data_IF_061222546997
#
_entry.id   IF_061222546997
#
_cell.length_a   1.000
_cell.length_b   1.000
_cell.length_c   1.000
_cell.angle_alpha   90.00
_cell.angle_beta   90.00
_cell.angle_gamma   90.00
#
_symmetry.space_group_name_H-M   'P 1'
#
loop_
_entity.id
_entity.type
_entity.pdbx_description
1 polymer ?
#
# COMPACT_ATOMS: atom_id res chain seq x y z
N UNK A 1 36.59 -8.63 17.00
CA UNK A 1 35.46 -7.25 16.51
C UNK A 1 34.56 -7.54 15.79
N UNK A 2 33.19 -7.54 15.44
CA UNK A 2 32.25 -7.95 14.96
C UNK A 2 32.55 -6.18 13.56
N UNK A 3 33.12 -6.59 12.33
CA UNK A 3 33.45 -5.88 11.71
C UNK A 3 32.45 -4.87 11.06
N UNK A 4 32.65 -4.13 11.18
CA UNK A 4 31.44 -2.16 11.08
C UNK A 4 31.26 -2.73 9.55
N UNK A 5 31.74 -3.24 8.55
CA UNK A 5 31.60 -3.38 7.21
C UNK A 5 31.91 -4.50 6.55
N UNK A 6 30.46 -5.50 6.59
CA UNK A 6 30.53 -6.52 5.85
C UNK A 6 29.36 -6.45 4.54
N UNK A 7 30.35 -6.77 3.28
CA UNK A 7 29.73 -6.62 1.88
C UNK A 7 27.72 -7.26 2.52
N UNK A 8 27.39 -6.27 1.44
CA UNK A 8 25.79 -7.15 1.61
C UNK A 8 25.97 -8.53 0.74
N UNK A 9 24.76 -9.60 1.18
CA UNK A 9 25.09 -11.02 0.79
C UNK A 9 23.85 -11.27 -0.32
N UNK A 10 23.82 -11.50 -1.32
CA UNK A 10 22.33 -11.46 -2.32
C UNK A 10 21.93 -12.92 -1.81
N UNK A 11 20.72 -13.02 -1.43
CA UNK A 11 19.72 -13.66 -1.26
C UNK A 11 18.69 -13.75 -2.43
N UNK A 12 19.08 -15.25 -3.55
CA UNK A 12 18.24 -15.87 -4.13
C UNK A 12 18.38 -17.20 -3.99
N UNK A 13 16.54 -17.92 -4.44
CA UNK A 13 16.75 -19.38 -3.91
C UNK A 13 15.68 -19.77 -2.62
N UNK A 14 15.73 -21.46 -2.75
CA UNK A 14 15.05 -22.10 -1.79
C UNK A 14 16.54 -22.36 -0.74
N UNK A 15 17.75 -22.63 -1.35
CA UNK A 15 18.96 -22.98 -0.72
C UNK A 15 19.49 -22.32 0.48
N UNK A 16 18.66 -21.05 0.94
CA UNK A 16 19.05 -20.98 2.49
C UNK A 16 17.19 -21.45 3.41
N UNK A 17 16.59 -22.04 3.13
CA UNK A 17 15.33 -22.41 3.33
C UNK A 17 15.46 -23.09 5.14
N UNK A 18 16.51 -23.53 4.87
CA UNK A 18 17.31 -24.26 6.43
C UNK A 18 16.79 -23.26 8.02
N UNK A 19 17.01 -22.06 7.27
CA UNK A 19 17.21 -20.70 8.65
C UNK A 19 15.33 -20.20 8.27
N UNK A 20 14.52 -20.30 9.01
CA UNK A 20 13.24 -19.52 8.57
C UNK A 20 13.77 -18.30 9.22
N UNK A 21 13.73 -17.59 8.88
CA UNK A 21 14.78 -16.12 9.63
C UNK A 21 12.84 -15.03 9.15
N UNK A 22 12.11 -15.04 10.24
CA UNK A 22 11.06 -14.39 10.16
C UNK A 22 11.72 -12.52 10.34
N UNK A 23 10.37 -12.05 9.65
CA UNK A 23 11.12 -10.46 9.13
C UNK A 23 11.98 -10.07 10.13
N UNK A 24 12.73 -9.34 10.54
CA UNK A 24 13.22 -9.00 11.73
C UNK A 24 13.01 -7.23 12.36
N UNK A 25 12.84 -7.59 13.72
CA UNK A 25 12.61 -6.21 14.09
C UNK A 25 12.62 -4.93 13.47
N UNK A 26 14.23 -5.00 13.09
CA UNK A 26 14.24 -3.69 12.60
C UNK A 26 13.22 -3.21 11.20
N UNK A 27 12.83 -4.62 10.41
CA UNK A 27 11.76 -4.18 9.70
C UNK A 27 10.41 -4.12 9.80
N UNK A 28 9.82 -4.36 10.64
CA UNK A 28 8.94 -4.14 11.59
C UNK A 28 8.90 -2.64 12.28
N UNK A 29 10.12 -2.16 12.92
CA UNK A 29 9.77 -1.39 13.70
C UNK A 29 9.94 0.38 11.73
N UNK A 30 10.91 0.21 10.68
CA UNK A 30 11.37 0.78 9.55
C UNK A 30 9.12 0.25 8.85
N UNK A 31 8.69 -0.37 9.34
CA UNK A 31 7.06 -0.70 8.60
C UNK A 31 6.09 0.73 9.60
N UNK A 32 6.21 0.48 10.49
CA UNK A 32 5.55 1.59 11.35
C UNK A 32 5.83 3.15 11.23
N UNK A 33 6.96 3.37 10.77
CA UNK A 33 6.99 4.78 10.28
C UNK A 33 5.93 5.00 8.95
N UNK A 34 6.19 4.13 8.56
CA UNK A 34 5.11 4.41 7.34
C UNK A 34 3.74 4.32 7.58
N UNK A 35 3.75 3.40 8.63
CA UNK A 35 1.95 3.49 8.84
C UNK A 35 1.32 4.61 9.39
N UNK A 36 2.31 5.83 9.90
CA UNK A 36 2.31 7.13 10.61
C UNK A 36 2.32 8.20 9.52
N UNK A 37 3.23 7.85 8.40
CA UNK A 37 2.66 8.06 7.03
C UNK A 37 1.22 8.26 6.47
N UNK A 38 0.79 6.64 6.20
CA UNK A 38 -0.39 6.40 6.22
C UNK A 38 -1.96 6.98 6.52
N UNK A 39 -1.22 7.24 7.90
CA UNK A 39 -2.16 8.76 9.38
C UNK A 39 -2.40 9.53 8.48
N UNK A 40 -1.20 10.74 8.47
CA UNK A 40 -0.81 11.42 7.77
C UNK A 40 -1.56 11.96 6.69
N UNK A 41 -1.71 10.95 5.79
CA UNK A 41 -2.40 11.07 4.37
C UNK A 41 -4.03 10.80 4.63
N UNK A 42 -4.65 9.98 5.53
CA UNK A 42 -5.50 9.51 5.71
C UNK A 42 -6.79 11.17 6.69
N UNK A 43 -5.81 12.05 7.63
CA UNK A 43 -6.34 12.46 7.73
C UNK A 43 -5.76 13.79 7.24
N UNK A 44 -5.00 14.18 6.37
CA UNK A 44 -4.90 15.04 5.44
C UNK A 44 -6.36 14.73 4.02
N UNK A 45 -7.10 13.62 3.82
CA UNK A 45 -7.87 13.60 2.92
C UNK A 45 -9.48 13.52 4.34
N UNK A 46 -9.56 12.94 5.67
CA UNK A 46 -10.33 13.77 5.81
C UNK A 46 -11.33 15.25 6.17
N UNK A 47 -9.70 16.04 6.09
CA UNK A 47 -9.73 17.31 6.40
C UNK A 47 -10.74 17.95 4.97
N UNK A 48 -10.97 17.45 3.82
CA UNK A 48 -11.40 17.50 2.61
C UNK A 48 -11.82 16.32 1.69
N UNK A 49 -12.66 15.86 2.05
CA UNK A 49 -13.55 15.05 1.74
C UNK A 49 -14.29 15.43 0.38
N UNK A 50 -13.60 15.18 -0.84
CA UNK A 50 -14.12 16.02 -1.86
C UNK A 50 -13.35 15.12 -3.63
N UNK A 51 -13.50 15.37 -4.75
CA UNK A 51 -12.96 14.33 -5.75
C UNK A 51 -11.53 15.12 -5.63
N UNK A 52 -11.45 16.82 -5.55
CA UNK A 52 -10.18 16.87 -5.53
C UNK A 52 -9.40 16.22 -4.56
N UNK A 53 -10.15 16.15 -3.31
CA UNK A 53 -9.37 15.89 -1.81
C UNK A 53 -8.36 14.75 -2.00
N UNK A 54 -9.73 13.46 -2.58
CA UNK A 54 -9.43 12.16 -2.74
C UNK A 54 -7.73 11.83 -4.00
N UNK A 55 -8.06 13.01 -4.95
CA UNK A 55 -6.94 12.79 -5.89
C UNK A 55 -5.58 13.36 -5.39
N UNK A 56 -5.12 14.82 -4.45
CA UNK A 56 -4.59 14.58 -3.84
C UNK A 56 -4.07 13.86 -2.57
N UNK A 57 -4.62 13.12 -2.24
CA UNK A 57 -4.16 11.92 -1.34
C UNK A 57 -3.90 10.98 -2.23
N UNK A 58 -4.54 10.52 -3.10
CA UNK A 58 -3.36 9.67 -4.16
C UNK A 58 -2.32 9.67 -4.62
N UNK A 59 -2.12 11.50 -4.97
CA UNK A 59 -0.74 11.85 -5.61
C UNK A 59 0.64 12.08 -4.42
N UNK A 60 -0.13 11.92 -3.38
CA UNK A 60 0.69 12.13 -2.11
C UNK A 60 1.27 10.56 -1.77
N UNK A 61 -0.08 9.54 -1.86
CA UNK A 61 0.20 8.42 -1.44
C UNK A 61 1.26 7.42 -2.50
N UNK A 62 1.55 7.80 -3.44
CA UNK A 62 1.81 7.28 -4.70
C UNK A 62 3.59 6.91 -4.27
N UNK A 63 4.45 8.18 -4.15
CA UNK A 63 5.83 8.58 -3.63
C UNK A 63 5.98 7.39 -2.18
N UNK A 64 5.16 8.09 -1.15
CA UNK A 64 5.05 7.14 0.17
C UNK A 64 5.32 5.47 0.04
N UNK A 65 4.21 5.17 -0.77
CA UNK A 65 4.01 3.79 -1.29
C UNK A 65 5.80 3.33 -1.54
N UNK A 66 5.40 3.88 -2.73
CA UNK A 66 7.01 3.44 -3.97
C UNK A 66 8.36 3.36 -2.70
N UNK A 67 8.65 4.69 -1.88
CA UNK A 67 9.63 4.27 -1.24
C UNK A 67 9.75 3.12 -0.14
N UNK A 68 8.75 2.82 0.14
CA UNK A 68 8.09 1.07 0.72
C UNK A 68 8.16 0.45 -0.07
N UNK A 69 8.19 0.32 -0.87
CA UNK A 69 8.21 -0.95 -2.03
C UNK A 69 9.50 -1.35 -2.73
N UNK A 70 10.60 0.24 -3.10
CA UNK A 70 11.93 0.23 -3.15
C UNK A 70 12.68 -0.13 -1.94
N UNK A 71 12.49 -0.26 -1.01
CA UNK A 71 13.50 -0.56 0.20
C UNK A 71 12.63 -2.18 0.47
N UNK A 72 11.60 -2.42 0.59
CA UNK A 72 11.56 -3.65 1.26
C UNK A 72 11.90 -4.81 -0.14
N UNK A 73 11.55 -4.20 -1.47
CA UNK A 73 12.36 -4.86 -2.69
C UNK A 73 14.14 -5.12 -2.42
N UNK A 74 14.31 -4.54 -2.29
CA UNK A 74 16.14 -3.97 -1.48
C UNK A 74 16.39 -5.01 -0.49
N UNK A 75 15.86 -5.01 0.72
CA UNK A 75 15.94 -5.34 1.87
C UNK A 75 15.53 -7.52 1.94
N UNK A 76 14.88 -7.82 0.61
CA UNK A 76 14.43 -9.22 0.24
C UNK A 76 15.41 -9.82 -0.64
N UNK A 77 16.06 -8.45 -0.71
CA UNK A 77 16.95 -9.66 -2.18
C UNK A 77 18.45 -9.04 -1.34
N UNK A 78 19.01 -7.86 -1.03
CA UNK A 78 19.95 -8.58 -0.40
C UNK A 78 20.15 -8.36 1.73
N UNK A 79 20.72 -9.61 2.24
CA UNK A 79 21.14 -9.94 3.37
C UNK A 79 21.85 -8.37 3.85
N UNK A 80 22.38 -7.63 4.91
CA UNK A 80 23.04 -7.01 5.10
C UNK A 80 23.00 -6.78 6.76
N UNK A 81 23.45 -7.43 7.61
CA UNK A 81 22.82 -8.49 9.35
C UNK A 81 23.82 -6.58 10.27
N UNK A 82 24.41 -5.51 9.44
CA UNK A 82 25.50 -4.94 9.32
C UNK A 82 24.81 -3.24 10.20
N UNK A 83 25.88 -2.53 10.79
CA UNK A 83 25.93 -1.69 12.19
C UNK A 83 25.84 -0.36 10.74
N UNK A 84 26.43 -0.49 9.50
CA UNK A 84 25.58 0.58 8.49
C UNK A 84 24.54 0.00 7.87
N UNK A 85 24.11 -0.96 7.33
CA UNK A 85 22.52 -0.89 7.21
C UNK A 85 21.20 -0.70 8.38
N UNK A 86 21.80 -0.71 9.24
CA UNK A 86 20.51 -0.63 10.65
C UNK A 86 21.18 0.99 10.75
N UNK A 87 21.73 1.98 10.19
CA UNK A 87 22.31 3.48 10.49
C UNK A 87 21.31 3.76 8.65
N UNK A 88 21.65 3.37 7.81
CA UNK A 88 21.36 3.99 6.94
C UNK A 88 19.55 3.37 6.51
N UNK A 89 19.01 2.52 7.57
CA UNK A 89 17.51 2.40 7.72
C UNK A 89 17.01 3.34 8.50
N UNK A 90 17.68 3.49 9.62
CA UNK A 90 17.20 5.04 10.43
C UNK A 90 17.15 6.36 9.84
N UNK A 91 18.47 6.63 9.04
CA UNK A 91 18.32 8.26 8.32
C UNK A 91 17.33 7.41 7.15
N UNK A 92 17.19 6.91 6.78
CA UNK A 92 15.74 6.49 5.86
C UNK A 92 14.63 6.47 6.71
N UNK A 93 14.53 6.28 7.88
CA UNK A 93 13.29 6.00 8.52
C UNK A 93 12.66 8.11 8.64
N UNK A 94 14.14 8.48 8.80
CA UNK A 94 13.98 9.88 9.40
C UNK A 94 13.43 10.81 7.79
N UNK A 95 14.18 9.87 6.20
CA UNK A 95 13.37 10.91 5.41
C UNK A 95 11.94 10.44 5.21
N UNK A 96 11.46 8.88 5.44
CA UNK A 96 9.84 8.68 5.51
C UNK A 96 9.16 10.15 7.04
N UNK A 97 9.97 10.09 7.72
CA UNK A 97 9.17 10.83 8.95
C UNK A 97 8.73 12.40 8.25
N UNK A 98 9.94 12.65 7.16
CA UNK A 98 9.81 14.24 6.90
C UNK A 98 9.11 14.28 5.98
N UNK A 99 8.97 13.53 5.11
CA UNK A 99 7.72 13.29 4.02
C UNK A 99 6.36 13.25 4.80
N UNK A 100 6.12 12.70 5.92
CA UNK A 100 4.92 12.26 6.61
C UNK A 100 4.44 14.11 7.35
N UNK A 101 5.57 14.12 7.85
CA UNK A 101 5.49 16.19 8.19
C UNK A 101 5.05 16.97 7.13
N UNK A 102 5.46 16.51 6.56
CA UNK A 102 4.75 17.21 4.87
C UNK A 102 3.78 16.87 3.83
N UNK A 103 3.04 16.23 4.89
CA UNK A 103 1.88 15.57 3.91
C UNK A 103 0.44 16.48 4.02
N UNK A 104 0.62 17.02 5.28
CA UNK A 104 -1.30 18.06 5.59
C UNK A 104 -1.17 19.50 4.34
N UNK A 105 0.18 20.07 4.29
CA UNK A 105 0.17 20.96 2.88
C UNK A 105 1.50 20.44 1.77
N UNK A 106 1.66 19.06 1.30
CA UNK A 106 2.09 18.60 0.64
C UNK A 106 1.93 19.13 -0.74
N UNK A 107 0.74 19.29 -1.38
CA UNK A 107 0.69 20.29 -2.73
C UNK A 107 0.26 21.67 -2.87
N UNK A 108 0.78 22.27 -1.75
CA UNK A 108 0.82 23.77 -1.68
C UNK A 108 2.25 24.12 -0.96
N UNK A 109 2.23 24.80 0.47
CA UNK A 109 3.27 25.29 1.12
C UNK A 109 4.56 24.94 1.40
N UNK A 110 4.48 23.07 1.61
CA UNK A 110 5.16 22.56 1.74
C UNK A 110 5.61 20.93 0.93
N UNK A 111 5.03 21.59 0.07
CA UNK A 111 5.40 20.89 -1.12
C UNK A 111 6.87 20.95 -1.49
N UNK A 112 7.75 22.19 -1.23
CA UNK A 112 9.38 21.64 -1.99
C UNK A 112 9.67 20.95 -0.10
N UNK A 113 9.53 21.17 1.28
CA UNK A 113 9.60 19.64 1.77
C UNK A 113 9.34 18.11 1.58
N UNK A 114 8.28 18.53 1.04
CA UNK A 114 8.25 16.62 0.86
C UNK A 114 8.36 15.97 -0.22
N UNK A 115 8.91 17.53 -1.59
CA UNK A 115 10.00 16.53 -2.82
C UNK A 115 11.21 16.59 -2.12
N UNK A 116 12.02 16.98 -1.07
CA UNK A 116 13.52 17.18 -0.41
C UNK A 116 13.39 16.12 0.28
N UNK A 117 12.24 15.73 1.05
CA UNK A 117 12.35 14.09 1.85
C UNK A 117 12.12 12.78 1.08
N UNK A 118 11.20 13.16 0.16
CA UNK A 118 10.98 11.74 -0.84
C UNK A 118 12.73 12.04 -1.62
N UNK A 119 13.02 12.91 -2.50
CA UNK A 119 14.65 13.20 -2.73
C UNK A 119 15.34 12.14 -1.95
N UNK A 120 15.69 12.81 -0.79
CA UNK A 120 16.25 12.14 0.07
C UNK A 120 16.34 10.38 0.43
N UNK A 121 14.73 9.99 0.46
CA UNK A 121 14.48 8.88 0.61
C UNK A 121 14.90 7.79 -0.46
N UNK A 122 15.03 8.21 -1.62
CA UNK A 122 15.91 7.89 -3.00
C UNK A 122 16.92 7.66 -3.24
N UNK A 123 17.57 9.12 -2.61
CA UNK A 123 19.28 8.97 -3.04
C UNK A 123 19.81 7.87 -1.75
N UNK A 124 19.54 7.50 -0.52
CA UNK A 124 19.56 6.51 -0.07
C UNK A 124 19.19 5.23 -0.38
N UNK A 125 18.45 5.03 -0.88
CA UNK A 125 17.99 3.29 -1.75
C UNK A 125 19.13 3.90 -3.06
N UNK A 126 19.45 4.65 -3.69
CA UNK A 126 20.27 4.72 -4.67
C UNK A 126 21.55 4.42 -3.99
N UNK A 127 22.01 4.62 -2.82
CA UNK A 127 23.51 4.74 -2.44
C UNK A 127 23.75 2.80 -1.92
N UNK A 128 22.09 2.20 -1.04
CA UNK A 128 22.38 1.04 -1.28
C UNK A 128 22.25 0.32 -2.13
N UNK A 129 21.83 0.58 -3.49
CA UNK A 129 21.86 -0.13 -4.70
C UNK A 129 23.24 -0.11 -5.34
N UNK A 130 24.37 1.28 -5.23
CA UNK A 130 25.16 1.42 -5.61
C UNK A 130 26.61 0.34 -4.70
N UNK A 131 26.02 0.53 -3.82
CA UNK A 131 27.23 -0.44 -2.45
C UNK A 131 27.15 -1.97 -2.49
N UNK A 132 25.79 -2.61 -3.01
CA UNK A 132 25.05 -3.54 -2.87
C UNK A 132 25.93 -4.35 -4.73
N UNK A 133 25.65 -3.49 -5.91
CA UNK A 133 26.68 -3.73 -6.94
C UNK A 133 27.94 -3.95 -6.89
N UNK A 134 28.34 -3.61 -6.05
CA UNK A 134 30.11 -2.99 -5.97
C UNK A 134 30.66 -4.04 -5.45
N UNK A 135 30.08 -4.76 -4.41
CA UNK A 135 30.55 -5.96 -3.78
C UNK A 135 29.88 -7.41 -4.20
N UNK A 136 28.50 -7.17 -5.47
CA UNK A 136 28.28 -8.25 -5.76
C UNK A 136 28.23 -8.10 -7.21
N UNK A 137 29.31 -8.79 -7.75
CA UNK A 137 29.31 -8.75 -9.36
C UNK A 137 27.94 -9.54 -10.10
N UNK A 138 27.67 -10.39 -9.39
CA UNK A 138 26.38 -11.17 -10.11
C UNK A 138 25.27 -10.15 -10.28
N UNK A 139 24.99 -8.97 -9.14
CA UNK A 139 23.66 -8.22 -8.95
C UNK A 139 24.04 -7.19 -9.97
N UNK A 140 25.22 -6.98 -10.12
CA UNK A 140 26.04 -5.22 -10.96
C UNK A 140 24.77 -5.10 -11.88
N UNK A 141 24.66 -5.98 -12.85
CA UNK A 141 23.36 -5.16 -14.05
C UNK A 141 22.06 -4.95 -13.58
N UNK A 142 21.49 -5.69 -12.36
CA UNK A 142 20.07 -5.07 -12.17
C UNK A 142 20.31 -4.27 -11.17
N UNK A 143 21.49 -4.30 -10.13
CA UNK A 143 21.58 -3.19 -9.19
C UNK A 143 22.08 -1.74 -10.44
N UNK A 144 22.55 -1.88 -10.86
CA UNK A 144 23.21 0.02 -11.71
C UNK A 144 21.85 0.02 -12.87
N UNK A 145 20.84 -0.76 -13.08
CA UNK A 145 19.85 -0.43 -13.41
C UNK A 145 19.12 0.67 -12.86
N UNK A 146 19.03 -0.32 -11.69
CA UNK A 146 17.81 0.19 -10.55
C UNK A 146 18.38 1.84 -10.08
N UNK A 147 19.66 1.39 -9.86
CA UNK A 147 20.62 2.88 -9.37
C UNK A 147 20.65 3.72 -10.39
N UNK A 148 20.90 3.96 -11.48
CA UNK A 148 20.37 4.59 -12.50
C UNK A 148 18.67 5.49 -12.86
N UNK A 149 17.65 4.45 -12.58
CA UNK A 149 16.74 4.87 -12.92
C UNK A 149 16.22 5.86 -11.58
N UNK A 150 16.27 5.35 -10.48
CA UNK A 150 16.16 5.92 -9.35
C UNK A 150 16.77 7.13 -9.23
N UNK A 151 18.41 7.26 -9.11
CA UNK A 151 19.07 8.59 -9.32
C UNK A 151 18.00 9.38 -10.46
N UNK A 152 18.18 8.94 -11.39
CA UNK A 152 16.99 10.02 -12.41
C UNK A 152 15.97 10.54 -11.31
N UNK A 153 14.96 10.01 -11.08
CA UNK A 153 13.73 10.01 -10.51
C UNK A 153 14.58 11.35 -9.24
N UNK A 154 15.34 10.58 -8.01
CA UNK A 154 16.15 11.56 -7.21
C UNK A 154 16.40 13.08 -7.20
N UNK A 155 17.20 12.94 -8.45
CA UNK A 155 16.75 14.25 -9.09
C UNK A 155 16.45 15.40 -9.40
N UNK A 156 15.26 14.64 -10.26
CA UNK A 156 13.95 15.22 -10.68
C UNK A 156 13.54 15.97 -9.58
N UNK A 157 13.33 15.01 -8.27
CA UNK A 157 12.31 15.47 -6.96
C UNK A 157 12.83 16.23 -6.19
N UNK A 158 14.74 16.31 -6.46
CA UNK A 158 15.35 17.61 -5.51
C UNK A 158 15.56 18.42 -6.36
N UNK A 159 15.24 18.58 -7.59
CA UNK A 159 15.48 20.23 -8.54
C UNK A 159 13.97 20.76 -8.37
N UNK A 160 13.14 19.61 -8.08
CA UNK A 160 11.32 20.38 -8.12
C UNK A 160 10.89 21.19 -7.00
N UNK A 161 11.88 20.95 -5.94
CA UNK A 161 11.92 21.83 -4.17
C UNK A 161 12.04 23.44 -5.03
N UNK A 162 13.18 24.03 -5.87
CA UNK A 162 13.66 24.96 -6.00
C UNK A 162 12.58 25.20 -7.41
N UNK A 163 11.49 24.75 -7.89
CA UNK A 163 11.22 25.28 -9.29
C UNK A 163 9.70 25.61 -8.58
N UNK A 164 9.26 26.43 -9.28
CA UNK A 164 7.46 27.52 -8.69
C UNK A 164 6.55 26.39 -9.11
N UNK A 165 5.36 26.40 -8.52
CA UNK A 165 4.17 25.54 -8.62
C UNK A 165 3.58 26.16 -9.68
N UNK A 166 3.18 25.12 -11.25
CA UNK A 166 2.56 24.06 -11.27
C UNK A 166 3.85 23.07 -11.74
N UNK A 167 5.05 23.46 -12.19
CA UNK A 167 6.21 22.68 -13.13
C UNK A 167 6.70 22.18 -12.01
N UNK A 168 7.01 22.17 -10.53
CA UNK A 168 6.88 20.98 -9.40
C UNK A 168 6.59 19.82 -9.48
N UNK A 169 5.01 19.85 -10.10
CA UNK A 169 4.15 18.69 -9.92
C UNK A 169 4.44 18.20 -11.83
N UNK A 170 5.00 18.91 -12.51
CA UNK A 170 5.27 18.01 -13.97
C UNK A 170 6.55 17.15 -13.66
N UNK A 171 7.45 17.81 -12.32
CA UNK A 171 8.73 16.67 -12.18
C UNK A 171 8.64 15.69 -11.50
N UNK A 172 7.06 15.95 -10.51
CA UNK A 172 7.00 15.02 -9.95
C UNK A 172 6.38 14.02 -10.72
N UNK A 173 5.69 13.84 -11.34
CA UNK A 173 5.12 13.15 -12.45
C UNK A 173 5.90 12.12 -13.39
N UNK A 174 6.91 13.10 -13.78
CA UNK A 174 7.84 12.37 -14.68
C UNK A 174 8.82 11.92 -13.44
N UNK A 175 9.36 11.95 -12.49
CA UNK A 175 10.02 11.25 -11.30
C UNK A 175 9.42 9.92 -11.39
N UNK A 176 7.80 9.98 -10.75
CA UNK A 176 7.10 9.46 -10.46
C UNK A 176 6.83 8.01 -11.40
N UNK A 177 6.72 8.73 -13.05
CA UNK A 177 6.64 7.56 -14.01
C UNK A 177 8.15 6.95 -14.18
N UNK A 178 9.15 7.48 -13.59
CA UNK A 178 10.48 6.71 -14.19
C UNK A 178 10.69 5.49 -13.09
N UNK A 179 10.45 6.23 -11.75
CA UNK A 179 10.37 5.40 -10.71
C UNK A 179 9.94 4.13 -10.86
N UNK A 180 8.32 3.89 -11.27
CA UNK A 180 7.72 2.99 -11.79
C UNK A 180 7.53 2.05 -13.15
N UNK A 181 8.57 2.78 -13.69
CA UNK A 181 9.29 1.97 -14.79
C UNK A 181 10.38 1.85 -15.07
N UNK A 182 10.99 1.58 -13.85
CA UNK A 182 12.70 1.36 -13.44
C UNK A 182 12.67 -0.25 -13.15
N UNK A 183 11.74 -0.83 -12.68
CA UNK A 183 11.41 -2.21 -11.94
C UNK A 183 11.02 -2.56 -13.49
N UNK A 184 9.92 -1.91 -14.23
CA UNK A 184 9.24 -2.88 -15.22
C UNK A 184 10.39 -3.04 -16.37
N UNK A 185 11.05 -2.32 -16.72
CA UNK A 185 12.19 -2.38 -17.73
C UNK A 185 13.25 -3.07 -17.08
N UNK A 186 13.37 -3.76 -16.34
CA UNK A 186 14.57 -4.46 -15.29
C UNK A 186 13.73 -5.41 -16.15
N UNK A 187 13.18 -6.17 -16.64
CA UNK A 187 12.24 -7.39 -16.76
C UNK A 187 13.18 -8.68 -17.04
N UNK A 188 14.35 -8.72 -17.85
CA UNK A 188 15.27 -9.67 -18.17
C UNK A 188 16.00 -9.71 -16.83
N UNK A 189 16.75 -8.58 -16.35
CA UNK A 189 17.84 -8.69 -15.25
C UNK A 189 17.14 -9.31 -14.44
N UNK A 190 15.77 -9.18 -14.10
CA UNK A 190 15.01 -9.40 -12.53
C UNK A 190 14.68 -11.15 -12.54
N UNK A 191 14.81 -11.93 -13.58
CA UNK A 191 14.50 -12.87 -14.15
C UNK A 191 15.30 -13.71 -13.60
N UNK A 192 16.55 -13.92 -13.54
CA UNK A 192 17.74 -14.57 -12.87
C UNK A 192 18.14 -13.88 -11.13
N UNK A 193 17.49 -12.96 -10.73
CA UNK A 193 17.48 -12.34 -9.31
C UNK A 193 16.09 -11.86 -8.83
N UNK A 194 15.38 -12.81 -8.88
CA UNK A 194 13.88 -12.53 -8.12
C UNK A 194 14.27 -12.76 -6.62
N UNK A 195 13.42 -11.38 -5.82
CA UNK A 195 13.84 -11.45 -4.71
C UNK A 195 12.80 -12.95 -3.63
N UNK A 196 13.09 -13.22 -2.50
CA UNK A 196 12.48 -13.99 -1.66
C UNK A 196 11.35 -14.10 -1.44
N UNK A 197 10.34 -15.09 -1.93
CA UNK A 197 8.65 -14.94 -2.49
C UNK A 197 8.38 -15.30 -0.99
N UNK A 198 8.88 -15.96 0.26
CA UNK A 198 8.36 -16.04 1.47
C UNK A 198 8.18 -15.14 2.32
N UNK A 199 8.97 -13.45 2.45
CA UNK A 199 9.07 -12.63 3.54
C UNK A 199 8.17 -11.62 2.33
N UNK A 200 7.95 -11.78 1.13
CA UNK A 200 7.41 -10.39 -0.09
C UNK A 200 5.92 -10.72 0.71
N UNK A 201 4.50 -12.01 0.75
CA UNK A 201 3.61 -11.79 0.97
C UNK A 201 3.40 -11.68 3.06
N UNK A 202 4.29 -11.98 3.32
CA UNK A 202 4.65 -11.31 5.36
C UNK A 202 4.36 -10.45 5.34
N UNK A 203 5.34 -9.37 4.22
CA UNK A 203 5.15 -8.07 4.92
C UNK A 203 4.62 -7.15 4.12
N UNK A 204 3.65 -7.69 3.13
CA UNK A 204 2.68 -6.83 2.20
C UNK A 204 1.85 -7.48 3.47
N UNK A 205 1.30 -8.54 4.00
CA UNK A 205 0.52 -8.63 5.15
C UNK A 205 0.36 -7.87 6.27
N UNK A 206 1.49 -7.42 6.60
CA UNK A 206 1.71 -6.89 8.24
C UNK A 206 1.46 -5.25 7.59
N UNK A 207 1.83 -4.76 6.47
CA UNK A 207 1.66 -3.52 5.83
C UNK A 207 0.46 -3.03 5.93
N UNK A 208 -0.62 -4.15 5.31
CA UNK A 208 -2.16 -4.32 4.82
C UNK A 208 -3.02 -4.20 6.77
N UNK A 209 -2.64 -4.87 7.55
CA UNK A 209 -2.61 -4.86 8.85
C UNK A 209 -2.97 -3.77 9.54
N UNK A 210 -1.66 -2.69 9.56
CA UNK A 210 -0.52 -1.61 9.78
C UNK A 210 -2.21 -0.75 9.17
N UNK A 211 -2.30 -0.76 7.53
CA UNK A 211 -3.69 0.25 7.21
C UNK A 211 -4.73 -0.08 7.47
N UNK A 212 -4.91 -1.48 7.67
CA UNK A 212 -6.08 -1.71 8.53
C UNK A 212 -6.66 -1.70 9.84
N UNK A 213 -5.67 -1.18 10.65
CA UNK A 213 -5.28 -0.72 12.08
C UNK A 213 -5.91 0.93 12.13
N UNK A 214 -5.16 1.59 11.20
CA UNK A 214 -5.64 2.71 10.66
C UNK A 214 -7.44 2.97 10.63
N UNK A 215 -7.84 2.34 10.03
CA UNK A 215 -9.48 2.47 9.53
C UNK A 215 -10.00 1.82 11.11
N UNK A 216 -9.31 1.04 12.13
CA UNK A 216 -9.86 0.70 13.14
C UNK A 216 -9.95 2.10 14.38
N UNK A 217 -8.69 2.68 13.86
CA UNK A 217 -8.05 3.91 14.63
C UNK A 217 -9.40 5.33 14.49
N UNK A 218 -9.62 5.60 13.07
CA UNK A 218 -11.01 6.00 12.50
C UNK A 218 -12.45 5.85 13.02
N UNK A 219 -12.34 4.00 13.12
CA UNK A 219 -13.78 4.08 13.69
C UNK A 219 -13.76 3.96 15.17
N UNK A 220 -12.94 4.17 16.14
CA UNK A 220 -12.76 4.28 17.49
C UNK A 220 -12.72 5.89 17.50
N UNK A 221 -11.90 7.11 17.05
CA UNK A 221 -11.99 8.16 16.86
C UNK A 221 -13.53 8.64 16.91
N UNK A 222 -13.84 8.25 15.46
CA UNK A 222 -15.46 9.12 15.43
C UNK A 222 -16.23 8.54 16.43
N UNK A 223 -16.12 7.50 17.29
CA UNK A 223 -17.11 7.62 18.53
C UNK A 223 -16.22 7.96 19.66
N UNK A 224 -15.35 8.26 19.46
CA UNK A 224 -14.65 9.05 20.91
C UNK A 224 -15.30 10.52 20.72
N UNK A 225 -15.53 11.18 19.59
CA UNK A 225 -15.77 12.29 19.22
C UNK A 225 -17.47 12.90 19.39
N UNK A 226 -18.41 12.00 19.36
CA UNK A 226 -19.93 11.39 19.24
C UNK A 226 -20.19 11.48 21.11
N UNK A 227 -21.52 11.98 21.70
CA UNK A 227 -21.45 11.61 22.54
C UNK A 227 -22.73 10.34 22.41
N UNK A 228 -21.98 9.45 22.96
CA UNK A 228 -22.76 7.98 22.78
C UNK A 228 -24.10 7.89 22.81
N UNK A 229 -24.84 8.34 21.05
CA UNK A 229 -26.03 7.69 20.70
C UNK A 229 -25.57 6.14 20.14
N UNK A 230 -26.71 5.63 20.36
CA UNK A 230 -27.13 4.17 19.67
C UNK A 230 -27.15 3.94 18.34
N UNK A 231 -27.02 4.88 17.47
CA UNK A 231 -26.76 5.55 16.08
C UNK A 231 -25.43 5.29 15.67
N UNK A 232 -24.52 6.10 16.38
CA UNK A 232 -23.10 5.93 15.85
C UNK A 232 -22.49 4.73 16.50
N UNK A 233 -22.91 3.88 17.82
CA UNK A 233 -22.44 2.94 18.44
C UNK A 233 -22.65 1.35 16.98
N UNK A 234 -23.99 1.73 16.50
CA UNK A 234 -24.44 1.14 15.35
C UNK A 234 -23.43 0.93 14.13
N UNK A 235 -23.20 2.34 13.86
CA UNK A 235 -22.35 2.59 12.74
C UNK A 235 -20.83 2.21 12.61
N UNK A 236 -20.39 2.51 13.45
CA UNK A 236 -18.71 2.22 14.47
C UNK A 236 -18.95 0.38 14.41
N UNK A 237 -19.97 -0.17 14.76
CA UNK A 237 -19.95 -1.77 14.64
C UNK A 237 -20.09 -2.35 13.27
N UNK A 238 -20.98 -1.61 12.28
CA UNK A 238 -20.96 -2.14 10.91
C UNK A 238 -19.61 -1.51 10.12
N UNK A 239 -18.75 -0.44 10.33
CA UNK A 239 -17.05 0.14 10.09
C UNK A 239 -16.69 -0.67 10.48
N UNK A 240 -16.04 -1.41 11.37
CA UNK A 240 -15.67 -2.87 12.16
C UNK A 240 -15.62 -3.65 11.22
N UNK A 241 -17.06 -3.83 10.89
CA UNK A 241 -17.80 -5.30 10.04
C UNK A 241 -16.86 -5.11 8.63
N UNK A 242 -16.70 -3.94 7.97
CA UNK A 242 -16.02 -3.47 7.08
C UNK A 242 -14.33 -4.17 6.55
N UNK A 243 -13.95 -3.35 7.96
CA UNK A 243 -12.53 -3.45 8.37
C UNK A 243 -12.68 -5.25 8.39
N UNK A 244 -12.76 -5.73 9.34
CA UNK A 244 -12.69 -7.38 9.50
C UNK A 244 -12.94 -7.98 8.21
N UNK A 245 -14.31 -7.62 7.43
CA UNK A 245 -14.69 -8.27 6.21
C UNK A 245 -13.47 -7.86 5.34
N UNK A 246 -12.72 -7.26 5.00
CA UNK A 246 -11.23 -6.90 3.91
C UNK A 246 -10.50 -7.33 4.64
N UNK A 247 -10.22 -7.50 5.86
CA UNK A 247 -9.08 -8.22 6.43
C UNK A 247 -9.07 -9.78 5.92
N UNK A 248 -10.30 -10.38 6.51
CA UNK A 248 -11.02 -11.93 5.79
C UNK A 248 -10.53 -12.55 4.79
N UNK A 249 -11.04 -11.67 3.95
CA UNK A 249 -10.91 -11.38 2.17
C UNK A 249 -9.66 -11.52 2.16
N UNK A 250 -8.99 -10.68 2.43
CA UNK A 250 -7.41 -10.75 2.01
C UNK A 250 -6.51 -11.83 2.46
N UNK A 251 -6.90 -12.15 3.93
CA UNK A 251 -6.00 -12.82 4.83
C UNK A 251 -6.37 -14.38 3.90
N UNK A 252 -7.37 -14.91 3.74
CA UNK A 252 -7.53 -15.83 3.23
C UNK A 252 -7.61 -16.43 2.29
N UNK A 253 -6.71 -15.28 1.31
CA UNK A 253 -6.26 -15.80 0.02
C UNK A 253 -5.07 -14.95 -0.06
N UNK A 254 -4.33 -14.14 0.66
CA UNK A 254 -2.72 -14.24 0.26
C UNK A 254 -2.37 -15.81 0.46
N UNK A 255 -1.40 -16.28 -0.93
CA UNK A 255 -0.61 -17.14 -0.77
C UNK A 255 0.58 -16.63 -1.41
N UNK A 256 1.60 -17.18 -0.86
CA UNK A 256 2.72 -17.28 -1.50
C UNK A 256 3.05 -18.36 -2.74
N UNK A 257 2.22 -18.79 -3.13
CA UNK A 257 2.31 -20.28 -4.09
C UNK A 257 2.29 -19.02 -5.61
N UNK A 258 1.53 -18.35 -6.08
CA UNK A 258 1.71 -17.88 -7.35
C UNK A 258 3.16 -17.04 -7.59
N UNK A 259 3.54 -16.32 -6.60
CA UNK A 259 4.99 -16.02 -6.69
C UNK A 259 6.02 -17.13 -6.92
N UNK A 260 5.71 -18.11 -5.95
CA UNK A 260 6.51 -19.30 -6.47
C UNK A 260 6.62 -19.97 -7.37
N UNK A 261 5.16 -20.14 -8.40
CA UNK A 261 4.86 -20.29 -9.83
C UNK A 261 5.35 -19.19 -10.59
N UNK A 262 5.33 -18.19 -10.72
CA UNK A 262 5.85 -17.51 -11.15
C UNK A 262 7.23 -17.12 -11.59
N UNK A 263 8.12 -17.41 -10.48
CA UNK A 263 9.49 -17.98 -10.23
C UNK A 263 9.98 -18.64 -11.27
N UNK A 264 9.19 -20.33 -10.82
CA UNK A 264 9.49 -21.59 -11.46
C UNK A 264 9.34 -21.61 -12.96
N UNK A 265 8.39 -20.51 -13.30
CA UNK A 265 8.19 -20.39 -15.12
C UNK A 265 8.44 -19.04 -15.64
N UNK A 266 9.08 -18.47 -14.53
CA UNK A 266 10.06 -17.17 -15.52
C UNK A 266 9.37 -15.90 -15.57
N UNK A 267 7.95 -15.97 -14.75
CA UNK A 267 6.80 -15.37 -15.46
C UNK A 267 6.75 -13.77 -14.47
N UNK A 268 8.00 -13.14 -14.68
CA UNK A 268 7.66 -11.72 -13.92
C UNK A 268 6.83 -10.83 -14.25
N UNK A 269 6.14 -10.60 -15.05
CA UNK A 269 4.81 -10.28 -15.54
C UNK A 269 4.02 -10.92 -13.80
N UNK A 270 3.60 -11.80 -13.70
CA UNK A 270 2.92 -12.33 -12.50
C UNK A 270 3.46 -11.57 -11.51
N UNK A 271 4.50 -11.31 -10.73
CA UNK A 271 5.23 -10.61 -9.93
C UNK A 271 4.79 -9.17 -9.69
N UNK A 272 4.61 -8.66 -11.20
CA UNK A 272 4.83 -7.34 -11.34
C UNK A 272 3.06 -7.05 -11.13
N UNK A 273 2.52 -7.67 -11.81
CA UNK A 273 0.87 -7.66 -11.37
C UNK A 273 0.12 -7.66 -10.12
N UNK A 274 1.46 -8.43 -9.23
CA UNK A 274 1.13 -8.52 -7.61
C UNK A 274 1.33 -7.19 -6.80
N UNK A 275 2.57 -7.35 -7.36
CA UNK A 275 3.26 -5.92 -6.93
C UNK A 275 2.50 -4.76 -7.06
N UNK A 276 2.07 -4.05 -8.41
CA UNK A 276 1.63 -2.40 -8.87
C UNK A 276 -0.10 -3.43 -8.17
N UNK A 277 -0.68 -4.22 -8.19
CA UNK A 277 -2.32 -4.71 -8.20
C UNK A 277 -2.24 -4.31 -6.33
N UNK A 278 -1.18 -4.29 -5.47
CA UNK A 278 -1.36 -4.17 -4.33
C UNK A 278 -1.68 -2.33 -4.02
N UNK A 279 -1.49 -1.74 -4.91
CA UNK A 279 -1.39 -0.25 -4.73
C UNK A 279 -2.56 0.54 -4.78
N UNK A 280 -3.75 0.19 -5.40
CA UNK A 280 -5.22 0.58 -5.66
C UNK A 280 -6.36 -0.29 -4.29
N UNK A 281 -5.88 -1.29 -3.82
CA UNK A 281 -6.17 -2.04 -2.28
C UNK A 281 -5.96 -0.73 -1.19
N UNK A 282 -4.38 -0.80 -1.14
CA UNK A 282 -4.20 -0.09 -0.09
C UNK A 282 -4.74 1.31 0.10
N UNK A 283 -4.81 1.75 -1.02
CA UNK A 283 -5.25 3.13 -1.00
C UNK A 283 -6.74 3.34 -0.86
N UNK A 284 -7.37 2.16 -1.46
CA UNK A 284 -8.98 1.73 -0.98
C UNK A 284 -8.80 1.66 0.36
N UNK A 285 -8.02 0.82 0.75
CA UNK A 285 -8.02 0.54 2.37
C UNK A 285 -8.00 1.97 3.58
N UNK A 286 -6.83 2.74 3.14
CA UNK A 286 -6.57 3.60 3.92
C UNK A 286 -8.06 4.94 3.88
N UNK A 287 -8.74 5.02 2.09
CA UNK A 287 -9.68 5.85 2.13
C UNK A 287 -11.02 5.27 2.36
N UNK A 288 -10.94 3.92 3.06
CA UNK A 288 -12.37 3.20 3.59
C UNK A 288 -12.34 3.93 4.91
N UNK A 289 -11.26 3.42 5.84
CA UNK A 289 -10.81 4.20 7.31
C UNK A 289 -11.79 5.70 7.12
N UNK A 290 -10.79 6.62 6.20
CA UNK A 290 -11.36 8.07 6.35
C UNK A 290 -13.04 7.92 6.22
N UNK A 291 -13.49 7.49 5.12
CA UNK A 291 -14.49 6.99 4.94
C UNK A 291 -16.06 6.37 6.03
N UNK A 292 -15.84 5.68 6.58
CA UNK A 292 -16.22 4.72 7.80
C UNK A 292 -16.21 6.11 8.77
N UNK A 293 -15.48 6.60 9.39
CA UNK A 293 -15.25 7.94 10.33
C UNK A 293 -16.11 8.90 10.22
N UNK A 294 -16.10 9.40 8.62
CA UNK A 294 -17.33 11.15 7.85
C UNK A 294 -18.81 10.10 8.41
N UNK A 295 -18.69 9.11 8.02
CA UNK A 295 -20.26 8.38 8.25
C UNK A 295 -20.42 8.36 9.72
N UNK A 296 -19.79 8.24 10.91
CA UNK A 296 -19.97 8.08 11.69
C UNK A 296 -20.15 9.55 12.69
N UNK A 297 -19.57 10.03 12.27
CA UNK A 297 -19.36 11.51 12.16
C UNK A 297 -20.62 12.65 11.92
N UNK A 298 -21.46 12.24 10.69
CA UNK A 298 -22.36 12.70 10.07
C UNK A 298 -23.41 12.48 11.20
N UNK A 299 -24.11 13.85 10.46
CA UNK A 299 -25.83 13.88 11.18
C UNK A 299 -26.18 12.27 10.77
N UNK A 300 -27.13 12.12 12.06
CA UNK A 300 -28.24 10.56 11.92
C UNK A 300 -28.78 10.49 11.25
N UNK A 301 -29.98 12.06 11.01
CA UNK A 301 -31.21 12.07 10.94
C UNK A 301 -31.22 12.55 9.14
N UNK A 302 -29.99 12.83 8.98
CA UNK A 302 -29.77 13.56 7.40
C UNK A 302 -29.32 12.91 6.30
N UNK A 303 -29.55 12.94 5.28
CA UNK A 303 -29.15 12.41 4.31
C UNK A 303 -27.66 12.21 3.86
N UNK A 304 -26.47 10.81 4.23
CA UNK A 304 -25.08 11.25 4.17
C UNK A 304 -24.57 11.64 3.21
N UNK A 305 -24.20 12.98 2.96
CA UNK A 305 -23.65 13.74 2.02
C UNK A 305 -23.20 13.11 0.69
N UNK A 306 -23.07 13.09 -0.30
CA UNK A 306 -22.90 13.23 -1.31
C UNK A 306 -21.23 12.19 -1.67
N UNK A 307 -20.42 13.33 -1.11
CA UNK A 307 -19.02 13.20 -1.21
C UNK A 307 -18.71 12.23 -0.45
N UNK A 308 -19.33 12.30 1.28
CA UNK A 308 -19.05 10.81 2.17
C UNK A 308 -19.07 9.66 1.33
N UNK A 309 -20.41 9.95 0.97
CA UNK A 309 -21.08 8.47 0.10
C UNK A 309 -20.13 7.85 -0.83
N UNK A 310 -19.78 8.77 -1.51
CA UNK A 310 -18.98 8.43 -3.05
C UNK A 310 -17.72 7.79 -2.53
N UNK A 311 -16.67 8.25 -1.34
CA UNK A 311 -16.04 8.14 -0.23
C UNK A 311 -15.62 6.62 -0.12
N UNK A 312 -16.89 6.38 1.02
CA UNK A 312 -17.16 5.06 1.72
C UNK A 312 -17.12 3.94 0.23
N UNK A 313 -17.89 4.27 -0.17
CA UNK A 313 -18.49 3.62 -1.40
C UNK A 313 -17.50 2.47 -2.56
N UNK A 314 -16.80 4.15 -2.96
CA UNK A 314 -15.48 4.11 -4.16
C UNK A 314 -14.99 3.33 -3.34
N UNK A 315 -14.36 3.76 -2.54
CA UNK A 315 -12.84 3.28 -1.68
C UNK A 315 -12.94 1.48 -1.45
N UNK A 316 -14.24 1.06 -0.81
CA UNK A 316 -14.52 -0.52 -0.94
C UNK A 316 -14.48 -0.82 -1.77
N UNK A 317 -14.86 -0.03 -3.06
CA UNK A 317 -15.01 -0.51 -4.35
C UNK A 317 -13.69 -0.96 -5.12
N UNK A 318 -13.13 0.42 -5.07
CA UNK A 318 -11.06 -0.04 -4.99
C UNK A 318 -10.80 -1.41 -4.70
N UNK A 319 -10.96 -1.94 -3.11
CA UNK A 319 -10.32 -2.70 -2.95
C UNK A 319 -10.93 -3.91 -3.55
N UNK A 320 -11.56 -3.75 -3.98
CA UNK A 320 -12.58 -5.78 -4.58
C UNK A 320 -11.96 -5.22 -5.54
N UNK A 321 -12.21 -4.13 -6.52
CA UNK A 321 -11.65 -4.44 -7.85
C UNK A 321 -10.18 -4.86 -7.86
N UNK A 322 -9.42 -4.39 -7.10
CA UNK A 322 -7.89 -4.62 -7.13
C UNK A 322 -7.99 -6.07 -6.89
N UNK A 323 -8.79 -6.87 -5.51
CA UNK A 323 -8.45 -8.12 -5.51
C UNK A 323 -8.92 -8.86 -6.62
N UNK A 324 -10.07 -8.71 -7.18
CA UNK A 324 -10.72 -8.99 -8.55
C UNK A 324 -9.63 -9.42 -9.42
N UNK A 325 -8.97 -8.28 -9.67
CA UNK A 325 -7.93 -8.52 -10.82
C UNK A 325 -6.75 -9.44 -10.55
N UNK A 326 -6.52 -9.40 -8.84
CA UNK A 326 -5.47 -10.13 -8.11
C UNK A 326 -5.81 -11.45 -8.62
N UNK A 327 -7.28 -12.08 -8.48
CA UNK A 327 -7.77 -13.15 -8.40
C UNK A 327 -7.63 -13.58 -9.55
N UNK A 328 -8.14 -12.88 -10.63
CA UNK A 328 -8.01 -13.30 -12.48
C UNK A 328 -7.14 -13.26 -12.84
N UNK A 329 -5.69 -12.74 -12.42
CA UNK A 329 -4.78 -13.04 -13.03
C UNK A 329 -3.43 -14.24 -12.21
N UNK A 330 -4.61 -14.75 -11.59
CA UNK A 330 -4.21 -15.97 -10.45
C UNK A 330 -2.92 -15.69 -9.97
N UNK A 331 -2.50 -14.86 -9.32
CA UNK A 331 -1.67 -14.04 -8.71
C UNK A 331 -1.69 -13.97 -7.09
N UNK A 332 -3.03 -14.50 -6.41
CA UNK A 332 -2.93 -14.83 -5.33
C UNK A 332 -3.99 -16.20 -4.89
N UNK A 333 -5.18 -15.96 -5.54
CA UNK A 333 -5.81 -17.62 -6.03
C UNK A 333 -6.66 -17.46 -7.45
N UNK A 334 -6.53 -18.55 -8.77
CA UNK A 334 -7.25 -17.86 -9.70
C UNK A 334 -8.26 -19.31 -9.52
N UNK A 335 -9.49 -18.08 -9.54
CA UNK A 335 -10.48 -18.40 -9.39
C UNK A 335 -11.39 -17.34 -10.19
N UNK A 336 -11.80 -18.16 -11.24
CA UNK A 336 -12.67 -16.97 -12.02
C UNK A 336 -14.29 -16.69 -11.76
N UNK A 337 -14.92 -17.79 -10.90
CA UNK A 337 -15.81 -17.47 -9.38
C UNK A 337 -15.96 -16.20 -8.52
N UNK A 338 -14.30 -16.22 -8.15
CA UNK A 338 -14.32 -15.16 -6.66
C UNK A 338 -14.32 -14.00 -7.67
N UNK A 339 -13.65 -14.22 -8.68
CA UNK A 339 -13.36 -12.79 -9.94
C UNK A 339 -14.64 -12.26 -9.79
N UNK A 340 -15.76 -12.98 -10.51
CA UNK A 340 -17.28 -12.25 -11.00
C UNK A 340 -17.89 -12.27 -9.53
N UNK A 341 -18.01 -12.86 -8.40
CA UNK A 341 -18.12 -11.88 -7.12
C UNK A 341 -17.80 -10.58 -6.63
N UNK A 342 -16.29 -10.76 -7.16
CA UNK A 342 -15.99 -9.22 -6.37
C UNK A 342 -16.53 -8.17 -7.86
N UNK A 343 -16.04 -8.43 -8.99
CA UNK A 343 -16.26 -7.39 -9.92
C UNK A 343 -18.37 -7.18 -9.56
N UNK A 344 -19.55 -7.97 -9.59
CA UNK A 344 -20.62 -7.98 -8.81
C UNK A 344 -20.93 -6.96 -7.66
N UNK A 345 -19.99 -7.08 -6.84
CA UNK A 345 -19.80 -6.19 -5.61
C UNK A 345 -19.33 -4.62 -6.06
N UNK A 346 -17.98 -4.63 -6.86
CA UNK A 346 -18.00 -3.62 -7.46
C UNK A 346 -19.42 -2.82 -8.07
N UNK A 347 -19.91 -3.28 -8.39
CA UNK A 347 -20.63 -2.65 -9.40
C UNK A 347 -22.19 -2.80 -8.12
N UNK A 348 -22.77 -3.14 -7.32
CA UNK A 348 -23.14 -2.74 -6.27
C UNK A 348 -23.07 -1.37 -5.67
N UNK A 349 -21.54 -1.78 -5.18
CA UNK A 349 -21.29 -0.64 -3.95
C UNK A 349 -20.87 0.80 -4.90
N UNK A 350 -20.86 0.64 -6.32
CA UNK A 350 -21.02 1.85 -7.49
C UNK A 350 -22.43 2.10 -7.89
N UNK A 351 -23.54 1.29 -7.22
CA UNK A 351 -25.03 1.49 -7.56
C UNK A 351 -25.60 2.35 -6.48
N UNK A 352 -24.89 1.75 -5.15
CA UNK A 352 -24.86 2.54 -4.09
C UNK A 352 -24.47 3.66 -3.70
N UNK A 353 -23.39 4.27 -4.45
CA UNK A 353 -23.06 5.30 -4.72
C UNK A 353 -23.94 6.46 -5.25
N UNK A 354 -24.63 5.90 -6.25
CA UNK A 354 -25.10 6.84 -7.57
C UNK A 354 -26.82 6.32 -6.83
N UNK A 355 -27.19 5.66 -6.33
CA UNK A 355 -28.98 6.16 -6.23
C UNK A 355 -29.00 6.11 -4.35
N UNK A 356 -28.30 5.75 -3.74
CA UNK A 356 -28.13 5.94 -2.57
C UNK A 356 -27.64 7.76 -2.05
N UNK A 357 -28.85 8.56 -2.64
CA UNK A 357 -28.53 10.40 -2.25
C UNK A 357 -29.26 10.31 -1.17
N UNK A 358 -30.42 9.85 -1.03
CA UNK A 358 -31.58 10.00 0.18
C UNK A 358 -31.49 9.00 1.44
N UNK A 359 -30.22 8.00 1.71
CA UNK A 359 -29.96 7.34 2.71
C UNK A 359 -29.26 8.15 3.93
N UNK A 360 -29.80 7.07 5.26
CA UNK A 360 -29.38 7.65 6.36
C UNK A 360 -27.52 7.35 6.04
N UNK A 361 -26.77 7.55 7.25
CA UNK A 361 -25.57 7.51 7.23
C UNK A 361 -25.27 5.65 7.59
N UNK A 362 -26.17 5.65 8.62
CA UNK A 362 -26.10 4.19 8.94
C UNK A 362 -27.02 3.38 7.63
N UNK A 363 -27.52 3.30 7.15
CA UNK A 363 -28.28 2.70 5.95
C UNK A 363 -27.22 2.55 5.40
N UNK A 364 -26.34 3.75 4.77
CA UNK A 364 -25.58 3.26 3.52
C UNK A 364 -24.55 2.47 4.24
N UNK A 365 -23.93 2.90 5.47
CA UNK A 365 -22.39 1.69 6.38
C UNK A 365 -23.01 0.58 6.26
N UNK A 366 -24.52 0.44 7.07
CA UNK A 366 -25.36 -1.65 7.26
C UNK A 366 -24.90 -1.96 5.64
N UNK A 367 -25.80 -1.18 4.85
CA UNK A 367 -25.44 -1.85 3.61
C UNK A 367 -24.25 -2.53 2.82
N UNK A 368 -23.08 -1.49 2.55
CA UNK A 368 -21.70 -1.77 2.56
C UNK A 368 -20.93 -2.66 3.50
N UNK A 369 -21.39 -2.72 4.76
CA UNK A 369 -21.08 -3.94 5.77
C UNK A 369 -21.85 -5.66 5.29
N UNK A 370 -22.92 -5.39 4.98
CA UNK A 370 -24.07 -6.61 4.48
C UNK A 370 -23.00 -7.22 3.48
N UNK A 371 -22.40 -5.93 2.26
CA UNK A 371 -21.87 -6.46 1.06
C UNK A 371 -20.90 -7.31 1.96
N UNK A 372 -19.88 -6.61 1.92
CA UNK A 372 -18.31 -7.39 2.50
C UNK A 372 -18.69 -8.26 3.26
N UNK A 373 -19.68 -8.72 4.49
CA UNK A 373 -19.91 -10.07 4.92
C UNK A 373 -20.26 -10.83 4.01
N UNK A 374 -20.91 -10.77 3.06
CA UNK A 374 -21.57 -11.30 2.20
C UNK A 374 -20.41 -11.93 1.03
N UNK A 375 -19.51 -10.85 0.96
CA UNK A 375 -18.16 -11.69 -0.13
C UNK A 375 -17.56 -12.52 1.16
N UNK A 376 -17.44 -12.37 2.84
CA UNK A 376 -16.67 -13.46 3.17
C UNK A 376 -17.37 -14.90 3.08
N UNK A 377 -18.73 -14.80 3.30
CA UNK A 377 -19.82 -15.88 3.61
C UNK A 377 -19.26 -17.18 2.22
N UNK A 378 -19.34 -16.01 0.87
CA UNK A 378 -18.95 -16.48 -0.65
C UNK A 378 -17.79 -17.16 -0.52
N UNK A 379 -16.88 -16.80 -0.03
CA UNK A 379 -15.28 -17.29 0.03
C UNK A 379 -15.03 -18.02 0.79
N UNK A 380 -15.72 -18.46 1.94
CA UNK A 380 -16.00 -19.53 2.98
C UNK A 380 -17.02 -21.08 2.14
N UNK A 381 -17.68 -20.45 1.72
CA UNK A 381 -18.79 -21.63 0.76
C UNK A 381 -18.05 -22.32 -0.54
N UNK A 382 -17.27 -21.41 -0.36
CA UNK A 382 -16.35 -21.99 -1.79
C UNK A 382 -15.20 -22.99 -1.28
N UNK A 383 -14.51 -22.67 -0.26
CA UNK A 383 -13.54 -23.22 0.46
C UNK A 383 -13.88 -24.32 0.90
N UNK A 384 -15.16 -24.84 1.66
CA UNK A 384 -15.37 -26.04 2.05
C UNK A 384 -16.10 -26.86 0.54
N UNK A 385 -16.75 -26.08 -0.50
CA UNK A 385 -17.29 -27.04 -1.52
C UNK A 385 -15.84 -27.27 -2.54
N UNK A 386 -14.31 -27.29 -2.17
CA UNK A 386 -13.14 -27.74 -3.07
C UNK A 386 -12.44 -28.75 -2.29
N UNK A 387 -12.98 -29.30 -1.02
CA UNK A 387 -12.50 -29.85 0.13
C UNK A 387 -13.84 -31.05 -0.14
N UNK A 388 -14.65 -31.14 -0.60
CA UNK A 388 -15.99 -32.03 -0.91
C UNK A 388 -15.48 -32.71 -1.92
#
# INVERSE_FOLDING_TARGET
>A
MKSWLQPPRLRIGEENEGEHRNATWLEHFYDLVYVVAVSQLAHNLSENVSLTGFLGFVVLFLPIWWAWIGTTLYANRFDSDEIAHRLLMGVQMLAIAALAVNVPHGLGESSDGFALAYAAARTILVIKYLWAGWHISQARGLTTHYARGFAIAASLWLISAFVPMPWRFVLWGIGLAIDFATPLTATRLQTGLMPHLQHLPERFGLFTIFVLGEAIIAVVSGVAEQDWGDQSAIAAAFGFGIAFSLWWVYFQNISGSALRTARASGRIQVFNVWLYGHLPLVIGLAATGVGVEHVILSEAESALPDAERWLLCGSVALCFLSLGILHRTGVIRYCKLRTKHRLGTVAALLALAIAGTNLLPVTVIAIVSIVCATQVLLDLYQSSSALA
#
